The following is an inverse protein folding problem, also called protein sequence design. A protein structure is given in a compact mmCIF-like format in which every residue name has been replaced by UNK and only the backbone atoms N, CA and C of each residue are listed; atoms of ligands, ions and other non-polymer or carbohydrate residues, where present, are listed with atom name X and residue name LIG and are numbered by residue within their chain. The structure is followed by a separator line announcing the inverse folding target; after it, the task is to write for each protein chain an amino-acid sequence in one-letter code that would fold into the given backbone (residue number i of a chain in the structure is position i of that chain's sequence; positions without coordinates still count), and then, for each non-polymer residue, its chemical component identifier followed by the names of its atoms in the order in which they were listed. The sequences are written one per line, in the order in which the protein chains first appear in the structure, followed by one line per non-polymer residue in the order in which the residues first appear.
data_IF_648137418002
#
_entry.id   IF_648137418002
#
_cell.length_a   1.000
_cell.length_b   1.000
_cell.length_c   1.000
_cell.angle_alpha   90.00
_cell.angle_beta   90.00
_cell.angle_gamma   90.00
#
_symmetry.space_group_name_H-M   'P 1'
#
loop_
_entity.id
_entity.type
_entity.pdbx_description
1 polymer ?
#
# COMPACT_ATOMS: atom_id res chain seq x y z
N UNK A 1 -11.16 -28.76 -5.91
CA UNK A 1 -12.23 -27.74 -5.91
C UNK A 1 -11.10 -26.50 -4.47
N UNK A 2 -10.59 -27.20 -3.72
CA UNK A 2 -10.27 -26.13 -2.34
C UNK A 2 -9.22 -24.92 -3.67
N UNK A 3 -8.36 -25.41 -4.42
CA UNK A 3 -7.07 -24.89 -5.31
C UNK A 3 -8.00 -23.42 -6.06
N UNK A 4 -8.95 -23.62 -6.32
CA UNK A 4 -9.79 -22.49 -7.18
C UNK A 4 -10.51 -21.54 -6.19
N UNK A 5 -11.19 -22.25 -4.88
CA UNK A 5 -11.67 -21.32 -4.00
C UNK A 5 -10.63 -20.47 -3.24
N UNK A 6 -9.28 -20.92 -3.10
CA UNK A 6 -8.11 -20.17 -2.42
C UNK A 6 -8.01 -19.31 -3.47
N UNK A 7 -7.49 -19.56 -4.80
CA UNK A 7 -7.37 -17.99 -5.63
C UNK A 7 -8.76 -17.62 -5.56
N UNK A 8 -9.81 -17.92 -5.85
CA UNK A 8 -10.93 -16.65 -6.15
C UNK A 8 -10.76 -15.79 -4.63
N UNK A 9 -10.60 -16.18 -3.76
CA UNK A 9 -10.68 -15.66 -1.98
C UNK A 9 -9.58 -15.09 -1.95
N UNK A 10 -8.61 -15.50 -2.51
CA UNK A 10 -7.10 -14.50 -2.25
C UNK A 10 -7.68 -13.05 -3.04
N UNK A 11 -8.11 -13.78 -4.17
CA UNK A 11 -8.07 -12.78 -5.54
C UNK A 11 -9.38 -11.47 -5.05
N UNK A 12 -10.31 -12.07 -4.35
CA UNK A 12 -11.19 -10.93 -4.27
C UNK A 12 -10.92 -10.04 -3.49
N UNK A 13 -10.31 -10.70 -1.76
CA UNK A 13 -10.14 -10.12 -0.70
C UNK A 13 -8.87 -9.01 -1.08
N UNK A 14 -8.07 -9.67 -2.02
CA UNK A 14 -6.78 -8.68 -2.56
C UNK A 14 -7.13 -7.17 -3.54
N UNK A 15 -8.20 -7.71 -4.10
CA UNK A 15 -8.82 -7.14 -5.32
C UNK A 15 -9.15 -5.70 -4.64
N UNK A 16 -10.47 -6.09 -3.69
CA UNK A 16 -10.87 -5.27 -2.75
C UNK A 16 -9.99 -4.62 -2.20
N UNK A 17 -8.88 -5.03 -1.37
CA UNK A 17 -8.26 -4.69 -0.77
C UNK A 17 -7.20 -3.35 -0.89
N UNK A 18 -7.39 -3.68 -2.40
CA UNK A 18 -6.20 -3.12 -3.16
C UNK A 18 -7.08 -1.27 -4.04
N UNK A 19 -8.16 -1.50 -3.82
CA UNK A 19 -9.13 -0.29 -4.13
C UNK A 19 -9.53 0.92 -3.13
N UNK A 20 -9.05 0.88 -1.75
CA UNK A 20 -8.66 2.27 -1.02
C UNK A 20 -7.65 2.65 -1.36
N UNK A 21 -7.62 3.87 -1.35
CA UNK A 21 -6.23 4.94 -1.90
C UNK A 21 -5.45 4.59 -1.19
N UNK A 22 -3.97 4.56 -1.96
CA UNK A 22 -2.60 4.29 -0.62
C UNK A 22 -1.86 5.04 -1.34
N UNK A 23 -0.47 5.56 -0.77
CA UNK A 23 0.63 5.89 -1.27
C UNK A 23 1.20 5.23 -3.05
N UNK A 24 1.34 3.80 -2.85
CA UNK A 24 1.88 3.30 -3.90
C UNK A 24 0.47 3.40 -5.09
N UNK A 25 -0.05 3.70 -4.39
CA UNK A 25 -1.35 4.00 -5.97
C UNK A 25 -0.91 5.41 -6.40
N UNK A 26 -0.89 6.46 -5.34
CA UNK A 26 -0.70 7.72 -6.02
C UNK A 26 0.90 7.74 -6.48
N UNK A 27 2.03 7.22 -6.40
CA UNK A 27 3.38 7.21 -7.16
C UNK A 27 2.71 6.51 -8.84
N UNK A 28 2.22 5.31 -8.39
CA UNK A 28 1.88 4.74 -9.60
C UNK A 28 0.92 5.66 -10.79
N UNK A 29 0.25 6.41 -9.87
CA UNK A 29 -0.88 7.41 -10.82
C UNK A 29 0.28 8.40 -11.38
N UNK A 30 1.55 8.82 -10.63
CA UNK A 30 2.48 9.73 -11.24
C UNK A 30 3.39 9.46 -11.96
N UNK A 31 3.63 7.78 -12.37
CA UNK A 31 4.57 7.28 -12.69
C UNK A 31 3.73 7.31 -14.57
N UNK A 32 2.15 6.54 -14.34
CA UNK A 32 1.50 6.30 -15.55
C UNK A 32 1.11 7.52 -16.20
N UNK A 33 1.01 8.58 -15.83
CA UNK A 33 0.48 9.71 -16.09
C UNK A 33 2.31 10.61 -17.04
N UNK A 34 3.19 10.23 -16.02
CA UNK A 34 4.46 10.34 -16.82
C UNK A 34 5.15 10.00 -18.00
N UNK A 35 5.16 8.19 -17.80
CA UNK A 35 5.59 7.77 -18.79
C UNK A 35 5.07 5.99 -19.23
N UNK A 36 3.36 6.77 -19.04
CA UNK A 36 2.85 5.43 -19.37
C UNK A 36 2.76 3.84 -18.82
N UNK A 37 1.86 3.12 -19.62
CA UNK A 37 1.53 1.81 -18.91
C UNK A 37 2.60 0.95 -18.81
N UNK A 38 3.77 0.86 -19.82
CA UNK A 38 4.58 0.01 -19.71
C UNK A 38 5.23 0.34 -17.91
N UNK A 39 5.66 1.34 -17.86
CA UNK A 39 6.31 2.09 -16.78
C UNK A 39 5.24 1.65 -15.38
N UNK A 40 4.55 1.87 -15.30
CA UNK A 40 3.40 1.34 -14.46
C UNK A 40 3.63 0.04 -14.46
N UNK A 41 3.35 -0.82 -15.26
CA UNK A 41 3.38 -2.79 -14.80
C UNK A 41 4.70 -3.07 -14.34
N UNK A 42 5.84 -2.02 -14.86
CA UNK A 42 6.67 -2.69 -14.10
C UNK A 42 6.69 -2.26 -12.59
N UNK A 43 6.25 -0.87 -12.35
CA UNK A 43 6.26 -0.45 -11.12
C UNK A 43 5.54 -1.34 -9.82
N UNK A 44 4.58 -1.87 -10.28
CA UNK A 44 3.88 -2.88 -9.90
C UNK A 44 3.93 -4.42 -9.81
N UNK A 45 4.85 -5.11 -10.95
CA UNK A 45 5.84 -5.72 -10.48
C UNK A 45 6.46 -6.36 -9.30
N UNK A 46 6.99 -4.58 -8.90
CA UNK A 46 7.85 -4.62 -8.57
C UNK A 46 7.65 -4.48 -6.52
N UNK A 47 6.21 -4.14 -6.74
CA UNK A 47 5.08 -3.83 -5.62
C UNK A 47 4.70 -5.79 -5.02
N UNK A 48 4.71 -6.10 -6.08
CA UNK A 48 4.10 -7.68 -5.89
C UNK A 48 5.34 -8.78 -5.39
N UNK A 49 6.62 -7.98 -6.08
CA UNK A 49 7.70 -8.99 -5.42
C UNK A 49 7.93 -8.92 -4.29
N UNK A 50 7.77 -7.86 -3.28
CA UNK A 50 7.56 -7.54 -2.19
C UNK A 50 6.96 -8.48 -1.02
N UNK A 51 5.54 -7.82 -1.86
CA UNK A 51 3.99 -8.44 -1.10
C UNK A 51 4.24 -9.96 -0.97
N UNK A 52 5.05 -10.70 -2.22
CA UNK A 52 4.84 -11.96 -1.72
C UNK A 52 5.63 -12.40 -0.76
N UNK A 53 6.81 -11.91 -0.37
CA UNK A 53 7.32 -12.36 0.97
C UNK A 53 6.54 -11.31 2.15
N UNK A 54 5.80 -10.43 2.19
CA UNK A 54 5.01 -10.28 3.09
C UNK A 54 3.44 -11.19 3.38
N UNK A 55 3.19 -11.60 2.73
CA UNK A 55 1.57 -12.35 2.41
C UNK A 55 2.68 -13.75 2.86
N UNK A 56 3.23 -14.11 2.30
CA UNK A 56 3.80 -15.76 2.57
C UNK A 56 4.28 -15.55 4.18
N UNK A 57 4.69 -14.66 4.71
CA UNK A 57 5.26 -14.80 6.01
C UNK A 57 3.78 -14.26 6.83
N UNK A 58 3.63 -13.53 6.52
CA UNK A 58 2.20 -13.14 7.29
C UNK A 58 1.13 -14.21 7.37
N UNK A 59 1.40 -14.75 6.16
CA UNK A 59 0.46 -16.36 6.02
C UNK A 59 0.57 -17.12 7.26
N UNK A 60 2.09 -17.74 7.31
CA UNK A 60 2.37 -19.17 8.13
C UNK A 60 2.88 -18.29 9.87
N UNK A 61 2.68 -16.67 10.24
CA UNK A 61 2.55 -16.31 11.39
C UNK A 61 1.82 -15.30 11.76
N UNK A 62 0.88 -15.47 11.22
CA UNK A 62 0.00 -14.47 11.64
C UNK A 62 -0.66 -13.83 13.07
N UNK A 63 -1.15 -15.46 13.89
CA UNK A 63 -0.79 -15.01 15.00
C UNK A 63 0.19 -14.88 16.11
N UNK A 64 1.23 -15.29 15.62
CA UNK A 64 2.31 -15.02 16.09
C UNK A 64 2.95 -13.26 16.26
N UNK A 65 2.51 -12.69 14.86
CA UNK A 65 3.00 -11.29 14.76
C UNK A 65 1.46 -10.45 15.54
N UNK A 66 0.21 -10.86 15.46
CA UNK A 66 -0.73 -10.07 16.06
C UNK A 66 -0.55 -9.86 17.61
N UNK A 67 -0.10 -10.99 18.27
CA UNK A 67 0.34 -11.16 19.59
C UNK A 67 1.03 -10.68 20.22
N UNK A 68 1.94 -10.40 18.83
CA UNK A 68 3.88 -9.64 19.40
C UNK A 68 3.10 -7.56 19.69
N UNK A 69 2.43 -7.44 20.49
CA UNK A 69 2.25 -6.03 21.10
C UNK A 69 3.36 -5.27 20.62
N UNK A 70 4.54 -5.71 21.06
CA UNK A 70 5.88 -4.95 21.09
C UNK A 70 5.82 -4.42 19.60
N UNK A 71 6.25 -5.68 18.54
CA UNK A 71 6.35 -5.25 17.82
C UNK A 71 5.24 -4.52 16.47
N UNK A 72 3.76 -4.79 17.16
CA UNK A 72 2.99 -4.12 16.29
C UNK A 72 2.83 -2.77 17.04
N UNK A 73 3.11 -2.27 18.21
CA UNK A 73 2.92 -0.85 18.72
C UNK A 73 4.32 0.08 17.67
N UNK A 74 5.55 -0.84 17.44
CA UNK A 74 6.26 -0.07 16.78
C UNK A 74 5.98 -0.40 15.56
N UNK A 75 5.65 -0.83 14.81
CA UNK A 75 4.58 -0.72 13.44
C UNK A 75 3.72 0.49 12.95
N UNK A 76 2.88 0.40 14.24
CA UNK A 76 1.78 1.14 14.64
C UNK A 76 2.34 3.14 14.63
N UNK A 77 3.47 2.80 15.16
CA UNK A 77 4.32 4.36 15.43
C UNK A 77 5.24 4.56 13.94
N UNK A 78 5.81 3.43 13.86
CA UNK A 78 5.98 3.86 12.27
C UNK A 78 5.16 4.60 11.01
N UNK A 79 4.17 4.05 11.00
CA UNK A 79 3.79 3.76 10.28
C UNK A 79 2.94 5.39 9.99
N UNK A 80 2.88 6.36 11.15
CA UNK A 80 2.75 7.52 12.10
C UNK A 80 3.98 8.42 11.17
N UNK A 81 4.80 8.35 11.64
CA UNK A 81 6.32 9.20 11.40
C UNK A 81 6.53 8.84 9.79
N UNK A 82 6.07 7.68 9.14
CA UNK A 82 6.22 6.88 7.26
C UNK A 82 5.12 8.53 7.00
N UNK A 83 3.57 8.60 7.53
CA UNK A 83 3.02 9.26 6.87
C UNK A 83 3.54 10.37 6.74
N UNK A 84 3.83 11.06 7.83
CA UNK A 84 4.03 12.56 7.94
C UNK A 84 5.20 13.02 7.29
N UNK A 85 6.11 12.09 7.18
CA UNK A 85 7.30 12.31 6.16
C UNK A 85 7.03 11.88 4.62
N UNK A 86 6.21 11.30 4.17
CA UNK A 86 5.74 11.33 2.49
C UNK A 86 4.64 12.49 2.48
N UNK A 87 4.19 12.97 3.25
CA UNK A 87 3.40 14.60 3.29
C UNK A 87 4.24 15.65 3.38
N UNK A 88 5.55 15.71 3.79
CA UNK A 88 5.96 16.95 3.76
C UNK A 88 6.89 16.65 2.84
N UNK A 89 7.23 15.57 2.13
CA UNK A 89 8.19 15.02 1.17
C UNK A 89 7.74 15.61 -0.27
N UNK A 90 6.38 15.43 -0.52
CA UNK A 90 5.15 15.33 -1.23
C UNK A 90 4.67 16.92 -1.15
N UNK A 91 4.90 18.01 -0.65
CA UNK A 91 4.71 19.11 -0.07
C UNK A 91 5.74 19.34 -0.56
N UNK A 92 7.15 19.57 0.04
CA UNK A 92 8.41 20.12 -0.86
C UNK A 92 8.54 20.33 -1.83
N UNK A 93 9.03 19.25 -2.26
CA UNK A 93 9.00 19.30 -3.88
C UNK A 93 8.18 20.23 -4.69
N UNK A 94 6.74 19.62 -4.94
CA UNK A 94 6.06 20.51 -5.40
C UNK A 94 5.82 22.09 -5.03
N UNK A 95 5.94 22.79 -3.73
CA UNK A 95 5.89 23.85 -3.46
C UNK A 95 6.97 24.85 -3.65
N UNK A 96 8.23 24.00 -2.80
CA UNK A 96 9.42 25.21 -2.90
C UNK A 96 10.34 24.88 -4.61
N UNK A 97 10.06 23.70 -5.18
CA UNK A 97 11.07 23.77 -6.40
C UNK A 97 10.29 24.39 -7.73
N UNK A 98 9.36 25.39 -7.65
CA UNK A 98 8.54 25.55 -8.65
C UNK A 98 9.70 26.46 -9.60
N UNK A 99 11.05 26.84 -9.20
CA UNK A 99 11.79 27.50 -10.06
C UNK A 99 12.64 26.67 -10.92
N UNK A 100 12.40 24.81 -10.81
CA UNK A 100 12.73 24.30 -11.94
C UNK A 100 12.13 23.90 -12.62
N UNK A 101 11.20 24.15 -13.87
CA UNK A 101 10.53 23.61 -14.39
C UNK A 101 10.75 22.43 -15.27
N UNK A 102 10.92 21.16 -14.80
CA UNK A 102 10.53 20.02 -15.58
C UNK A 102 10.84 18.96 -14.15
N UNK A 103 11.32 18.68 -13.41
CA UNK A 103 12.06 17.36 -12.90
C UNK A 103 10.98 17.59 -11.15
N UNK A 104 9.97 17.23 -11.36
CA UNK A 104 9.38 16.68 -9.87
C UNK A 104 9.99 15.51 -9.13
N UNK A 105 9.50 15.16 -8.05
CA UNK A 105 10.54 14.24 -7.37
C UNK A 105 10.85 12.76 -8.02
N UNK A 106 10.18 12.41 -8.67
CA UNK A 106 10.36 11.48 -9.80
C UNK A 106 11.06 11.31 -11.14
N UNK A 107 11.49 12.67 -11.21
CA UNK A 107 12.78 13.43 -12.29
C UNK A 107 13.97 13.35 -11.56
N UNK A 108 14.48 13.06 -10.18
CA UNK A 108 15.77 12.85 -9.91
C UNK A 108 15.63 11.19 -9.12
N UNK A 109 14.34 10.20 -9.06
CA UNK A 109 14.34 8.79 -9.28
C UNK A 109 14.47 8.07 -10.46
N UNK A 110 14.39 9.18 -11.31
CA UNK A 110 14.16 8.50 -12.97
C UNK A 110 15.44 7.67 -13.13
N UNK A 111 16.26 7.66 -12.80
CA UNK A 111 17.82 7.16 -12.53
C UNK A 111 17.40 6.00 -12.32
N UNK A 112 16.25 5.01 -12.03
CA UNK A 112 15.88 4.18 -10.94
C UNK A 112 15.09 3.51 -12.02
N UNK A 113 14.95 2.01 -12.75
CA UNK A 113 13.80 1.75 -13.05
C UNK A 113 12.39 1.47 -12.27
N UNK A 114 11.58 2.00 -12.96
CA UNK A 114 10.06 1.96 -11.98
C UNK A 114 9.91 0.55 -11.09
N UNK A 115 10.14 -0.41 -11.68
CA UNK A 115 10.56 -1.57 -10.60
C UNK A 115 11.51 -1.23 -9.55
N UNK A 116 12.23 -1.04 -9.88
CA UNK A 116 13.20 -1.17 -8.57
C UNK A 116 12.44 -0.17 -7.54
N UNK A 117 11.87 1.25 -7.93
CA UNK A 117 11.31 2.22 -7.41
C UNK A 117 9.66 1.79 -6.80
N UNK A 118 9.06 0.32 -7.32
CA UNK A 118 7.89 -0.53 -6.45
C UNK A 118 8.53 -1.09 -5.63
N UNK A 119 9.66 -1.53 -5.46
CA UNK A 119 9.97 -2.57 -4.70
C UNK A 119 10.49 -1.70 -3.16
N UNK A 120 11.71 -0.81 -3.43
CA UNK A 120 12.00 0.11 -2.49
C UNK A 120 10.66 0.85 -1.45
N UNK A 121 9.83 1.73 -2.65
CA UNK A 121 8.52 1.81 -2.02
C UNK A 121 7.66 0.53 -0.93
N UNK A 122 7.98 -0.28 -1.61
CA UNK A 122 7.11 -0.99 -0.98
C UNK A 122 7.57 -1.54 0.13
N UNK A 123 8.94 -2.07 0.33
CA UNK A 123 9.71 -1.96 1.82
C UNK A 123 9.04 -1.47 2.92
N UNK A 124 9.02 0.11 2.80
CA UNK A 124 8.59 1.05 3.69
C UNK A 124 7.13 0.64 3.79
N UNK A 125 6.43 0.03 2.63
CA UNK A 125 4.69 -0.12 3.74
C UNK A 125 4.32 -1.22 4.26
N UNK A 126 4.88 -0.56 5.86
CA UNK A 126 4.77 -1.53 7.11
C UNK A 126 3.10 -1.89 7.36
N UNK A 127 2.94 -0.75 7.23
CA UNK A 127 0.89 -1.74 7.51
C UNK A 127 0.63 -2.51 6.53
N UNK A 128 1.44 -3.09 5.57
CA UNK A 128 0.97 -4.37 4.81
C UNK A 128 0.63 -5.73 5.86
N UNK A 129 2.16 -5.37 7.01
CA UNK A 129 1.78 -6.40 7.84
C UNK A 129 0.97 -7.01 8.54
N UNK A 130 0.29 -5.78 9.19
CA UNK A 130 -0.94 -5.82 10.31
C UNK A 130 -2.19 -6.36 9.29
N UNK A 131 -2.38 -5.46 8.28
CA UNK A 131 -3.05 -5.59 7.15
C UNK A 131 -3.22 -7.44 7.01
N UNK A 132 -2.17 -7.54 6.41
CA UNK A 132 -2.24 -9.12 5.79
C UNK A 132 -2.04 -10.06 6.78
N UNK A 133 -1.79 -9.83 7.95
CA UNK A 133 -2.19 -10.95 9.23
C UNK A 133 -3.51 -10.77 9.67
N UNK A 134 -4.09 -9.73 9.69
CA UNK A 134 -5.08 -9.68 10.22
C UNK A 134 -6.55 -10.79 8.85
N UNK A 135 -6.28 -10.14 7.91
CA UNK A 135 -7.08 -10.83 6.68
C UNK A 135 -6.24 -12.40 6.52
N UNK A 136 -5.26 -12.57 6.84
CA UNK A 136 -4.78 -14.40 7.33
C UNK A 136 -5.48 -14.87 8.02
N UNK A 137 -5.54 -13.83 9.52
CA UNK A 137 -5.98 -14.70 10.41
C UNK A 137 -7.49 -15.48 10.24
N UNK A 138 -8.38 -13.93 9.78
CA UNK A 138 -9.77 -14.23 9.32
C UNK A 138 -10.37 -15.22 8.62
N UNK A 139 -9.22 -15.24 7.79
CA UNK A 139 -9.45 -16.29 6.27
C UNK A 139 -9.02 -17.98 7.05
N UNK A 140 -8.54 -18.09 7.67
CA UNK A 140 -8.10 -19.41 8.29
C UNK A 140 -9.09 -19.66 9.21
N UNK A 141 -9.52 -18.65 10.30
CA UNK A 141 -10.56 -19.14 11.31
C UNK A 141 -11.69 -19.42 10.87
N UNK A 142 -12.37 -18.59 9.13
CA UNK A 142 -13.38 -19.01 8.71
C UNK A 142 -13.78 -19.90 8.20
N UNK A 143 -12.03 -20.42 7.96
CA UNK A 143 -11.91 -21.90 6.98
C UNK A 143 -12.19 -21.86 5.59
N UNK A 144 -11.98 -20.12 5.33
CA UNK A 144 -12.20 -19.70 4.06
C UNK A 144 -11.24 -20.22 3.11
N UNK A 145 -9.98 -20.28 3.30
CA UNK A 145 -9.07 -20.88 2.54
C UNK A 145 -8.47 -22.27 3.16
N UNK A 146 -7.59 -22.94 2.42
CA UNK A 146 -6.92 -24.27 3.42
C UNK A 146 -5.77 -24.14 3.03
N UNK A 147 -4.45 -23.87 3.76
CA UNK A 147 -3.28 -23.79 3.51
C UNK A 147 -2.12 -24.70 3.56
N UNK A 148 -2.67 -26.10 3.93
CA UNK A 148 -1.80 -27.41 3.95
C UNK A 148 -1.09 -27.41 2.30
N UNK A 149 0.12 -28.31 2.34
CA UNK A 149 0.52 -28.38 1.35
C UNK A 149 1.10 -27.31 0.22
N UNK A 150 0.68 -27.76 -1.21
CA UNK A 150 0.31 -26.46 -1.94
C UNK A 150 -0.41 -25.90 -2.07
N UNK A 151 -1.66 -26.20 -0.96
CA UNK A 151 -3.12 -25.06 -1.20
C UNK A 151 -2.75 -23.76 -0.81
N UNK A 152 -1.63 -23.09 -0.29
CA UNK A 152 -1.08 -21.90 0.20
C UNK A 152 -0.19 -21.31 -0.67
N UNK A 153 0.21 -22.10 -2.02
CA UNK A 153 0.70 -21.58 -3.42
C UNK A 153 -0.44 -20.58 -3.94
N UNK A 154 -1.98 -21.20 -3.92
CA UNK A 154 -2.55 -20.81 -4.98
C UNK A 154 -3.58 -20.00 -4.35
N UNK A 155 -3.51 -19.90 -2.94
CA UNK A 155 -3.76 -18.56 -2.40
C UNK A 155 -3.27 -17.41 -2.48
N UNK A 156 -1.53 -17.14 -2.40
CA UNK A 156 -0.89 -16.69 -2.56
C UNK A 156 -0.61 -16.07 -3.98
N UNK A 157 -0.80 -17.03 -4.63
CA UNK A 157 -1.08 -16.70 -6.78
C UNK A 157 -2.65 -15.67 -6.70
N UNK A 158 -3.50 -16.31 -5.82
CA UNK A 158 -5.00 -15.72 -6.36
C UNK A 158 -4.64 -14.19 -5.43
N UNK A 159 -3.84 -13.79 -4.43
CA UNK A 159 -3.69 -12.50 -3.68
C UNK A 159 -3.14 -11.50 -4.57
N UNK A 160 -1.97 -12.30 -4.81
CA UNK A 160 -0.69 -11.31 -5.67
C UNK A 160 -2.05 -10.51 -7.31
N UNK A 161 -2.38 -11.75 -8.11
CA UNK A 161 -3.04 -11.42 -9.29
C UNK A 161 -3.80 -10.37 -8.92
N UNK A 162 -5.14 -10.53 -7.57
CA UNK A 162 -5.83 -9.42 -7.04
C UNK A 162 -5.08 -8.24 -6.42
N UNK A 163 -4.13 -7.68 -6.03
CA UNK A 163 -3.44 -6.83 -6.14
C UNK A 163 -2.86 -6.45 -7.42
N UNK A 164 -2.50 -6.66 -8.23
CA UNK A 164 -1.66 -6.60 -9.28
C UNK A 164 -3.18 -5.55 -10.19
N UNK A 165 -4.39 -6.49 -10.37
CA UNK A 165 -5.52 -5.94 -11.21
C UNK A 165 -6.25 -4.88 -10.34
N UNK A 166 -6.00 -4.79 -8.69
CA UNK A 166 -7.03 -4.08 -7.64
C UNK A 166 -6.28 -2.30 -8.15
N UNK A 167 -5.10 -2.70 -7.70
CA UNK A 167 -3.91 -1.56 -8.09
C UNK A 167 -3.95 -0.80 -9.35
N UNK A 168 -3.93 -1.51 -10.52
CA UNK A 168 -4.28 -1.65 -11.68
C UNK A 168 -5.38 -0.64 -12.57
N UNK A 169 -6.67 -1.34 -11.56
CA UNK A 169 -7.67 -1.09 -12.13
C UNK A 169 -7.89 0.74 -11.82
N UNK A 170 -7.57 0.64 -10.33
CA UNK A 170 -7.74 2.13 -9.61
C UNK A 170 -7.07 3.03 -9.98
N UNK A 171 -5.88 2.58 -10.63
CA UNK A 171 -4.72 4.00 -11.32
C UNK A 171 -5.17 4.23 -12.44
N UNK A 172 -6.10 3.08 -13.36
CA UNK A 172 -6.22 3.63 -14.68
C UNK A 172 -7.63 4.57 -14.47
N UNK A 173 -8.50 4.27 -14.00
CA UNK A 173 -9.35 4.76 -13.42
C UNK A 173 -9.27 6.53 -13.05
N UNK A 174 -8.11 6.31 -11.85
CA UNK A 174 -8.13 7.61 -11.34
C UNK A 174 -7.08 8.85 -12.72
N UNK A 175 -6.46 8.35 -13.20
CA UNK A 175 -5.63 8.46 -14.40
C UNK A 175 -6.90 8.84 -15.47
N UNK A 176 -7.68 7.97 -15.66
CA UNK A 176 -9.39 8.47 -16.69
C UNK A 176 -9.66 9.77 -16.12
N UNK A 177 -10.11 9.96 -15.39
CA UNK A 177 -10.79 10.88 -14.47
C UNK A 177 -10.10 12.21 -13.78
N UNK A 178 -8.79 12.07 -13.98
CA UNK A 178 -7.80 13.20 -13.17
C UNK A 178 -7.55 14.09 -14.70
N UNK A 179 -7.29 13.17 -16.03
CA UNK A 179 -6.53 13.61 -17.31
C UNK A 179 -7.98 14.51 -18.17
N UNK A 180 -9.35 13.92 -17.62
CA UNK A 180 -10.19 14.79 -18.12
C UNK A 180 -10.35 16.30 -18.14
N UNK A 181 -9.67 16.44 -16.47
CA UNK A 181 -10.18 17.71 -15.79
C UNK A 181 -8.53 18.28 -15.97
N UNK A 182 -7.23 18.76 -16.47
CA UNK A 182 -5.84 19.46 -16.21
C UNK A 182 -5.85 19.45 -15.02
N UNK A 183 -6.20 18.84 -13.94
CA UNK A 183 -6.21 19.33 -12.35
C UNK A 183 -5.55 18.37 -12.04
N UNK A 184 -4.44 17.29 -12.28
CA UNK A 184 -3.50 16.21 -12.13
C UNK A 184 -2.16 17.44 -11.68
N UNK A 185 -1.62 17.94 -13.07
CA UNK A 185 -0.25 18.55 -12.11
C UNK A 185 -0.34 19.99 -11.46
N UNK A 186 -1.97 20.53 -11.33
CA UNK A 186 -1.94 22.25 -10.98
C UNK A 186 -2.53 21.85 -9.46
N UNK A 187 -3.26 20.51 -8.99
CA UNK A 187 -4.27 20.49 -8.24
C UNK A 187 -3.59 19.11 -7.02
N UNK A 188 -3.80 17.96 -8.05
CA UNK A 188 -3.42 16.73 -7.16
C UNK A 188 -1.98 16.67 -6.86
N UNK A 189 -1.19 16.76 -7.48
CA UNK A 189 0.33 16.65 -6.76
C UNK A 189 0.76 17.95 -5.53
N UNK A 190 0.04 18.78 -6.11
CA UNK A 190 1.12 19.81 -4.85
C UNK A 190 -0.19 19.80 -3.64
N UNK A 191 -1.32 19.50 -3.83
CA UNK A 191 -2.07 19.72 -2.40
C UNK A 191 -2.37 18.51 -2.28
N UNK A 192 -3.22 17.62 -3.32
CA UNK A 192 -4.28 16.25 -2.97
C UNK A 192 -3.49 15.19 -2.27
N UNK A 193 -2.19 15.04 -3.06
CA UNK A 193 -1.24 14.24 -2.15
C UNK A 193 -0.80 14.47 -1.19
N UNK A 194 -0.05 15.27 -0.61
CA UNK A 194 0.09 15.95 0.77
C UNK A 194 -0.75 15.64 1.83
N UNK A 195 -1.59 16.54 1.55
CA UNK A 195 -3.05 16.43 2.26
C UNK A 195 -3.68 15.14 2.51
N UNK A 196 -3.64 13.94 1.57
CA UNK A 196 -3.96 13.02 2.00
C UNK A 196 -3.05 11.97 2.73
N UNK A 197 -1.79 12.26 2.72
CA UNK A 197 -1.17 11.50 3.51
C UNK A 197 -1.06 12.60 5.31
N UNK A 198 -1.35 13.88 5.27
CA UNK A 198 -1.41 14.29 6.72
C UNK A 198 -2.81 13.89 7.18
N UNK A 199 -3.84 13.50 6.33
CA UNK A 199 -5.34 13.32 6.63
C UNK A 199 -4.88 11.77 7.11
N UNK A 200 -4.23 10.51 6.91
CA UNK A 200 -4.13 9.37 6.79
C UNK A 200 -3.22 9.22 7.83
N UNK A 201 -2.26 10.19 8.15
CA UNK A 201 -1.24 9.73 9.33
C UNK A 201 -1.83 10.63 10.89
N UNK A 202 -2.85 11.74 10.43
CA UNK A 202 -3.50 12.01 11.71
C UNK A 202 -4.51 11.18 12.03
N UNK A 203 -5.78 10.30 11.46
CA UNK A 203 -6.43 9.61 11.54
C UNK A 203 -5.17 7.89 12.33
N UNK A 204 -3.91 7.95 11.46
CA UNK A 204 -3.24 7.00 12.34
C UNK A 204 -2.69 7.32 14.14
N UNK A 205 -2.26 8.57 13.80
CA UNK A 205 -2.01 8.81 15.34
C UNK A 205 -3.68 8.68 16.25
N UNK A 206 -4.70 9.21 15.95
CA UNK A 206 -5.91 8.72 16.25
C UNK A 206 -6.26 7.44 16.87
N UNK A 207 -6.22 6.69 15.90
CA UNK A 207 -5.47 5.31 16.12
C UNK A 207 -4.83 4.86 17.18
N UNK A 208 -3.46 5.00 17.20
CA UNK A 208 -2.30 4.92 17.96
C UNK A 208 -3.19 5.49 19.32
N UNK A 209 -3.49 6.68 19.42
CA UNK A 209 -3.66 7.32 20.67
C UNK A 209 -4.71 6.68 20.91
N UNK A 210 -5.96 6.13 20.61
CA UNK A 210 -7.08 5.50 20.92
C UNK A 210 -6.60 3.87 21.78
N UNK A 211 -5.74 3.29 20.86
CA UNK A 211 -5.29 1.78 21.29
C UNK A 211 -4.23 2.03 22.35
N UNK A 212 -3.30 2.70 22.19
CA UNK A 212 -2.45 2.62 23.68
C UNK A 212 -2.34 3.36 24.74
N UNK A 213 -3.05 4.69 24.65
CA UNK A 213 -2.81 5.45 25.69
C UNK A 213 -4.53 6.00 26.20
N UNK A 214 -5.87 5.64 25.33
CA UNK A 214 -6.89 6.01 25.93
C UNK A 214 -7.58 4.51 26.49
N UNK A 215 -6.89 3.27 26.31
CA UNK A 215 -7.41 2.02 26.84
C UNK A 215 -6.60 1.77 28.29
N UNK A 216 -5.07 2.64 28.41
CA UNK A 216 -4.78 2.59 29.31
C UNK A 216 -5.10 3.21 30.35
N UNK A 217 -5.70 4.56 30.31
CA UNK A 217 -6.26 5.17 30.90
C UNK A 217 -7.94 4.64 31.76
N UNK A 218 -8.10 3.82 31.04
CA UNK A 218 -9.63 3.13 31.67
C UNK A 218 -9.59 1.66 32.69
N UNK A 219 -8.17 1.58 32.68
CA UNK A 219 -7.80 0.39 33.49
C UNK A 219 -7.34 0.77 34.93
N UNK A 220 -7.27 2.17 35.25
CA UNK A 220 -6.63 2.79 36.39
C UNK A 220 -7.76 3.16 37.10
#
# INVERSE_FOLDING_TARGET
MKSLKNILVGFLVSFLGSIPLGYLNLVGLEIYTKSGFRDLALFLFGVIVVETFVIYFTLLFAKQLINNKKLMKIIDFFAVGFMFVLAFAFYFNFNFNQEIKSDGILSNYLIYSPFVIGIILNCFNFLQLPFWASWNLYLLNGKYIAIERQLKYYYIAGTLIGIFFGMLSLIVVLQTFFQKTNQFSKYIMPVFIPGFFMILGSIQVFKVYKKYFKSAALEI
#
